data_IF_858647090830
#
_entry.id   IF_858647090830
#
_cell.length_a   1.000
_cell.length_b   1.000
_cell.length_c   1.000
_cell.angle_alpha   90.00
_cell.angle_beta   90.00
_cell.angle_gamma   90.00
#
_symmetry.space_group_name_H-M   'P 1'
#
loop_
_entity.id
_entity.type
_entity.pdbx_description
1 polymer ?
#
# COMPACT_ATOMS: atom_id res chain seq x y z
N UNK A 1 -14.39 0.49 -4.29
CA UNK A 1 -15.14 0.50 -3.08
C UNK A 1 -13.90 0.18 -2.24
N UNK A 2 -13.01 1.15 -1.41
CA UNK A 2 -11.50 0.05 -0.76
C UNK A 2 -12.28 -0.80 0.50
N UNK A 3 -11.93 -1.92 0.49
CA UNK A 3 -12.46 -2.66 1.43
C UNK A 3 -12.38 -2.40 2.90
N UNK A 4 -13.90 -2.71 3.95
CA UNK A 4 -13.79 -2.35 5.19
C UNK A 4 -12.56 -2.42 6.21
N UNK A 5 -11.46 -3.67 5.71
CA UNK A 5 -10.67 -4.07 6.27
C UNK A 5 -9.51 -3.13 5.59
N UNK A 6 -9.50 -2.95 4.81
CA UNK A 6 -8.48 -1.39 4.28
C UNK A 6 -8.33 -0.78 5.20
N UNK A 7 -9.64 0.04 5.72
CA UNK A 7 -10.27 1.08 5.89
C UNK A 7 -9.12 0.73 7.86
N UNK A 8 -10.33 -0.56 8.39
CA UNK A 8 -9.80 -1.04 9.85
C UNK A 8 -8.22 -1.17 10.36
N UNK A 9 -7.44 -1.21 9.26
CA UNK A 9 -5.90 -1.60 9.51
C UNK A 9 -5.30 -0.03 9.30
N UNK A 10 -6.16 0.58 8.44
CA UNK A 10 -4.98 1.96 8.41
C UNK A 10 -5.55 2.69 9.16
N UNK A 11 -7.02 3.04 10.29
CA UNK A 11 -7.56 3.92 10.99
C UNK A 11 -6.84 3.33 12.74
N UNK A 12 -6.58 1.90 12.85
CA UNK A 12 -5.36 1.66 14.48
C UNK A 12 -4.05 2.49 13.58
N UNK A 13 -3.23 2.39 12.95
CA UNK A 13 -1.98 3.04 12.61
C UNK A 13 -1.99 4.41 12.10
N UNK A 14 -3.28 5.48 12.53
CA UNK A 14 -3.42 6.63 12.39
C UNK A 14 -2.67 6.75 11.07
N UNK A 15 -2.51 6.51 9.69
CA UNK A 15 -2.19 6.32 8.78
C UNK A 15 -2.76 8.06 8.20
N UNK A 16 -2.37 8.96 7.11
CA UNK A 16 -2.11 10.12 6.58
C UNK A 16 -3.03 9.99 5.29
N UNK A 17 -3.64 10.42 4.93
CA UNK A 17 -4.73 10.80 3.67
C UNK A 17 -3.58 10.34 2.63
N UNK A 18 -2.46 10.63 2.57
CA UNK A 18 -1.39 10.45 1.49
C UNK A 18 -0.93 9.29 1.82
N UNK A 19 -0.62 8.28 2.71
CA UNK A 19 -0.59 7.31 2.67
C UNK A 19 -1.28 6.12 2.43
N UNK A 20 -2.60 6.54 2.71
CA UNK A 20 -4.06 5.47 2.45
C UNK A 20 -4.33 5.37 0.72
N UNK A 21 -3.92 6.85 0.08
CA UNK A 21 -3.87 6.88 -1.05
C UNK A 21 -2.63 5.91 -1.53
N UNK A 22 -1.55 5.96 -0.91
CA UNK A 22 -0.24 5.47 -1.67
C UNK A 22 -0.47 3.77 -2.13
N UNK A 23 -1.03 3.13 -0.36
CA UNK A 23 -1.67 1.51 -0.14
C UNK A 23 -2.19 1.77 -0.89
N UNK A 24 -3.22 2.61 -1.62
CA UNK A 24 -4.52 1.77 -2.81
C UNK A 24 -3.80 1.67 -3.72
N UNK A 25 -2.64 2.87 -4.21
CA UNK A 25 -2.24 2.41 -5.61
C UNK A 25 -1.55 0.93 -5.59
N UNK A 26 -1.00 0.72 -4.87
CA UNK A 26 -0.33 -0.76 -4.73
C UNK A 26 -1.39 -1.98 -4.28
N UNK A 27 -2.23 -1.54 -3.73
CA UNK A 27 -3.25 -2.30 -3.56
C UNK A 27 -4.11 -2.79 -4.97
N UNK A 28 -4.29 -1.58 -5.81
CA UNK A 28 -4.78 -1.89 -7.51
C UNK A 28 -3.65 -2.49 -8.39
N UNK A 29 -2.23 -3.02 -7.46
CA UNK A 29 -1.06 -3.45 -8.38
C UNK A 29 -0.52 -2.00 -9.54
N UNK A 30 -0.59 -1.13 -9.51
CA UNK A 30 0.28 -0.17 -10.11
C UNK A 30 1.55 -0.26 -9.49
N UNK A 31 2.28 -0.34 -10.94
CA UNK A 31 3.95 -0.36 -10.68
C UNK A 31 5.07 1.02 -10.22
N UNK A 32 6.00 0.88 -9.71
CA UNK A 32 6.52 2.06 -9.20
C UNK A 32 6.58 2.89 -10.22
N UNK A 33 6.57 3.36 -11.42
CA UNK A 33 6.47 3.91 -12.48
C UNK A 33 5.31 4.31 -12.73
N UNK A 34 4.18 3.66 -12.60
CA UNK A 34 2.95 4.23 -12.63
C UNK A 34 2.51 5.17 -11.56
N UNK A 35 2.77 5.38 -10.34
CA UNK A 35 2.52 5.91 -9.19
C UNK A 35 3.46 6.84 -9.10
N UNK A 36 4.79 7.11 -9.92
CA UNK A 36 5.43 8.58 -9.80
C UNK A 36 4.48 9.43 -10.81
N UNK A 37 4.34 8.72 -12.07
CA UNK A 37 3.74 9.28 -13.04
C UNK A 37 2.09 10.30 -12.56
N UNK A 38 1.34 9.04 -11.85
CA UNK A 38 0.12 9.89 -11.58
C UNK A 38 0.38 10.49 -9.93
N UNK A 39 1.42 10.46 -8.88
CA UNK A 39 1.59 11.27 -7.95
C UNK A 39 2.50 12.20 -8.31
N UNK A 40 2.99 12.69 -9.53
CA UNK A 40 3.88 13.60 -9.77
C UNK A 40 5.06 13.75 -8.77
N UNK A 41 5.85 12.40 -8.89
CA UNK A 41 6.51 12.36 -7.58
C UNK A 41 7.62 11.70 -8.37
N UNK A 42 9.15 11.64 -8.15
CA UNK A 42 10.02 10.79 -8.61
C UNK A 42 9.93 9.07 -8.16
N UNK A 43 10.57 8.06 -9.16
CA UNK A 43 10.71 6.71 -8.83
C UNK A 43 11.12 6.61 -7.36
N UNK A 44 12.38 7.11 -6.95
CA UNK A 44 13.05 6.78 -6.17
C UNK A 44 12.21 7.46 -4.67
N UNK A 45 11.31 8.42 -5.13
CA UNK A 45 10.39 8.48 -3.67
C UNK A 45 9.50 8.10 -3.67
N UNK A 46 8.84 7.17 -4.61
CA UNK A 46 8.16 5.89 -4.88
C UNK A 46 8.50 4.85 -3.82
N UNK A 47 9.76 4.53 -4.08
CA UNK A 47 10.69 3.87 -3.32
C UNK A 47 10.73 3.58 -2.01
N UNK A 48 11.11 4.75 -1.72
CA UNK A 48 11.34 5.36 -0.06
C UNK A 48 9.96 4.97 0.53
N UNK A 49 8.71 5.56 -0.39
CA UNK A 49 7.25 5.35 0.65
C UNK A 49 7.31 4.02 0.72
N UNK A 50 7.46 2.98 -0.70
CA UNK A 50 7.34 1.54 -0.48
C UNK A 50 7.93 1.12 1.14
N UNK A 51 9.39 1.71 1.48
CA UNK A 51 10.20 1.19 2.10
C UNK A 51 9.17 1.52 3.42
N UNK A 52 8.93 2.40 3.33
CA UNK A 52 8.29 3.33 4.67
C UNK A 52 7.09 2.54 5.36
N UNK A 53 6.23 2.44 4.15
CA UNK A 53 5.10 1.39 4.25
C UNK A 53 5.28 0.38 4.72
N UNK A 54 6.19 -0.48 4.05
CA UNK A 54 6.93 -2.10 4.78
C UNK A 54 7.23 -1.67 6.03
N UNK A 55 7.52 -1.32 6.48
CA UNK A 55 8.22 -1.02 7.75
C UNK A 55 6.98 -0.46 8.71
N UNK A 56 6.36 0.55 8.44
CA UNK A 56 4.83 1.07 9.32
C UNK A 56 3.65 0.02 9.24
N UNK A 57 3.94 -1.53 8.24
CA UNK A 57 3.03 -2.23 8.51
C UNK A 57 3.91 -3.35 8.94
N UNK A 58 4.92 -3.73 9.12
CA UNK A 58 5.56 -4.89 9.65
C UNK A 58 5.50 -5.92 9.10
N UNK A 59 5.39 -5.54 7.43
CA UNK A 59 5.52 -6.67 6.48
C UNK A 59 6.68 -7.34 6.31
N UNK A 60 6.70 -8.67 6.26
CA UNK A 60 8.23 -9.12 6.00
C UNK A 60 9.35 -9.04 4.80
N UNK A 61 10.69 -9.16 4.99
CA UNK A 61 11.21 -8.74 4.07
C UNK A 61 11.37 -10.07 2.54
N UNK A 62 10.91 -10.85 3.41
CA UNK A 62 10.66 -12.24 2.13
C UNK A 62 9.16 -12.53 1.36
N UNK A 63 8.36 -11.49 1.68
CA UNK A 63 7.19 -11.55 1.27
C UNK A 63 7.05 -10.20 0.20
N UNK A 64 6.60 -10.35 -1.08
CA UNK A 64 6.32 -9.51 -1.88
C UNK A 64 5.23 -8.28 -1.47
N UNK A 65 5.04 -6.91 -1.80
CA UNK A 65 4.68 -5.64 -0.60
C UNK A 65 3.42 -6.17 -1.55
N UNK A 66 3.24 -6.43 -2.78
CA UNK A 66 1.94 -6.70 -3.79
C UNK A 66 1.16 -8.10 -3.67
N UNK A 67 1.56 -8.75 -3.06
CA UNK A 67 1.22 -10.46 -2.46
C UNK A 67 0.81 -10.00 -1.34
N UNK A 68 1.45 -8.89 0.01
CA UNK A 68 0.99 -8.61 0.72
C UNK A 68 -0.30 -7.83 1.01
N UNK A 69 -0.27 -7.35 0.03
CA UNK A 69 -1.88 -5.98 -0.21
C UNK A 69 -2.75 -6.93 -0.99
N UNK A 70 -2.50 -7.88 -1.80
CA UNK A 70 -3.65 -8.85 -2.49
C UNK A 70 -4.17 -9.70 -1.43
N UNK A 71 -3.52 -10.48 -0.26
CA UNK A 71 -4.12 -11.13 0.65
C UNK A 71 -5.24 -10.66 1.59
N UNK A 72 -4.99 -8.82 2.02
CA UNK A 72 -6.10 -8.50 2.03
C UNK A 72 -7.40 -8.09 1.34
N UNK A 73 -6.93 -8.21 -0.18
CA UNK A 73 -8.50 -8.67 -1.15
C UNK A 73 -9.01 -9.70 -0.36
N UNK A 74 -8.19 -11.03 -0.58
CA UNK A 74 -8.66 -12.65 -0.37
C UNK A 74 -9.57 -12.86 0.91
N UNK A 75 -9.27 -11.92 2.18
CA UNK A 75 -10.01 -11.92 2.79
C UNK A 75 -11.36 -11.77 2.77
N UNK A 76 -11.54 -11.44 2.32
CA UNK A 76 -13.56 -10.96 1.62
C UNK A 76 -14.14 -12.29 1.24
N UNK A 77 -13.41 -13.31 0.48
CA UNK A 77 -14.07 -14.23 0.00
C UNK A 77 -14.74 -15.59 0.40
N UNK A 78 -14.28 -15.02 2.34
CA UNK A 78 -15.04 -16.11 3.27
C UNK A 78 -16.06 -15.38 4.39
#
# INVERSE_FOLDING_TARGET
>A
MLSPFFRRTFKSISAKISEIRFCAYIYLNFSTKEIAEYTFTSVRTVQTKKYNVRKKLTIPSDMDIYIWFSKLLSDNLE
#
